data_IF_316183480209
#
_entry.id   IF_316183480209
#
_cell.length_a   1.000
_cell.length_b   1.000
_cell.length_c   1.000
_cell.angle_alpha   90.00
_cell.angle_beta   90.00
_cell.angle_gamma   90.00
#
_symmetry.space_group_name_H-M   'P 1'
#
loop_
_entity.id
_entity.type
_entity.pdbx_description
1 polymer ?
#
# COMPACT_ATOMS: atom_id res chain seq x y z
N UNK A 1 -55.35 45.95 28.73
CA UNK A 1 -56.94 46.48 28.91
C UNK A 1 -56.00 47.24 30.45
N UNK A 2 -56.69 48.13 30.07
CA UNK A 2 -56.62 48.90 31.84
C UNK A 2 -57.81 49.13 32.52
N UNK A 3 -57.52 49.17 33.92
CA UNK A 3 -58.70 49.13 34.66
C UNK A 3 -59.92 50.56 34.99
N UNK A 4 -59.12 51.60 34.00
CA UNK A 4 -59.76 53.12 33.98
C UNK A 4 -60.69 52.68 33.12
N UNK A 5 -60.62 51.97 31.87
CA UNK A 5 -61.40 51.74 30.55
C UNK A 5 -62.59 50.64 30.98
N UNK A 6 -62.56 49.96 31.79
CA UNK A 6 -63.10 48.94 32.28
C UNK A 6 -64.58 49.36 33.78
N UNK A 7 -63.64 50.45 34.24
CA UNK A 7 -64.57 51.24 35.46
C UNK A 7 -65.66 52.13 34.49
N UNK A 8 -64.76 52.80 33.37
CA UNK A 8 -65.65 53.68 32.77
C UNK A 8 -67.04 52.96 31.90
N UNK A 9 -66.72 51.84 31.87
CA UNK A 9 -68.35 50.50 31.11
C UNK A 9 -69.08 50.38 32.28
N UNK A 10 -68.98 50.64 33.55
CA UNK A 10 -69.56 50.55 34.52
C UNK A 10 -69.87 49.25 35.24
N UNK A 11 -68.27 48.38 35.43
CA UNK A 11 -68.32 47.20 35.67
C UNK A 11 -67.92 47.51 37.36
N UNK A 12 -68.31 46.98 38.17
CA UNK A 12 -67.80 46.36 39.44
C UNK A 12 -66.74 46.52 39.70
N UNK A 13 -66.22 46.97 40.77
CA UNK A 13 -64.41 46.77 40.84
C UNK A 13 -64.17 45.26 41.88
N UNK A 14 -64.90 43.97 42.05
CA UNK A 14 -64.70 42.75 41.61
C UNK A 14 -64.76 42.45 40.04
N UNK A 15 -65.40 43.07 39.67
CA UNK A 15 -65.66 42.32 37.91
C UNK A 15 -64.33 42.85 37.60
N UNK A 16 -64.12 43.56 37.73
CA UNK A 16 -62.36 44.72 37.35
C UNK A 16 -61.60 43.36 37.44
N UNK A 17 -61.49 43.15 38.84
CA UNK A 17 -60.57 42.56 39.47
C UNK A 17 -60.08 41.09 38.85
N UNK A 18 -61.35 40.41 38.66
CA UNK A 18 -61.49 39.37 38.26
C UNK A 18 -61.07 39.07 36.36
N UNK A 19 -61.60 39.81 35.58
CA UNK A 19 -61.03 40.41 34.05
C UNK A 19 -59.24 41.14 33.93
N UNK A 20 -59.21 41.12 34.68
CA UNK A 20 -57.77 42.03 35.19
C UNK A 20 -56.59 40.71 35.48
N UNK A 21 -57.18 39.30 36.69
CA UNK A 21 -56.60 38.50 36.72
C UNK A 21 -56.47 37.41 35.65
N UNK A 22 -57.86 37.43 35.27
CA UNK A 22 -57.67 36.36 33.40
C UNK A 22 -56.84 36.85 32.75
N UNK A 23 -56.88 38.05 32.43
CA UNK A 23 -56.10 39.04 31.13
C UNK A 23 -54.92 38.64 31.63
N UNK A 24 -54.54 39.13 32.86
CA UNK A 24 -53.13 38.86 33.41
C UNK A 24 -52.21 37.49 33.39
N UNK A 25 -53.21 36.60 33.84
CA UNK A 25 -52.70 35.34 33.03
C UNK A 25 -52.26 34.79 31.82
N UNK A 26 -53.59 35.38 30.77
CA UNK A 26 -52.80 35.34 29.43
C UNK A 26 -51.95 36.05 28.89
N UNK A 27 -51.88 37.41 29.33
CA UNK A 27 -51.22 38.29 29.05
C UNK A 27 -49.62 37.36 29.42
N UNK A 28 -49.53 36.76 30.45
CA UNK A 28 -48.04 36.33 31.13
C UNK A 28 -47.69 35.00 30.10
N UNK A 29 -48.83 34.28 29.88
CA UNK A 29 -48.68 33.37 29.54
C UNK A 29 -47.60 33.47 27.58
N UNK A 30 -48.32 34.38 27.31
CA UNK A 30 -47.92 35.02 25.91
C UNK A 30 -46.55 35.64 25.97
N UNK A 31 -46.52 36.14 27.06
CA UNK A 31 -45.38 36.62 27.52
C UNK A 31 -44.00 35.39 27.60
N UNK A 32 -44.19 34.66 27.99
CA UNK A 32 -43.83 33.50 28.39
C UNK A 32 -42.78 32.75 27.39
N UNK A 33 -44.13 32.78 26.24
CA UNK A 33 -44.18 31.86 25.18
C UNK A 33 -43.15 33.27 24.30
N UNK A 34 -43.29 33.87 24.18
CA UNK A 34 -42.72 34.71 23.28
C UNK A 34 -41.29 35.35 23.69
N UNK A 35 -41.09 35.22 25.00
CA UNK A 35 -39.81 34.98 25.55
C UNK A 35 -38.78 33.83 25.10
N UNK A 36 -39.39 32.47 25.38
CA UNK A 36 -38.97 31.70 24.47
C UNK A 36 -39.08 31.20 22.98
N UNK A 37 -39.73 31.54 22.48
CA UNK A 37 -39.52 31.93 21.09
C UNK A 37 -38.06 32.71 20.54
N UNK A 38 -38.17 33.80 21.55
CA UNK A 38 -37.15 34.80 21.47
C UNK A 38 -36.02 34.30 21.68
N UNK A 39 -35.84 33.19 22.56
CA UNK A 39 -34.19 32.18 22.87
C UNK A 39 -34.04 32.05 21.43
N UNK A 40 -35.30 31.02 21.28
CA UNK A 40 -35.06 29.93 20.32
C UNK A 40 -34.22 30.39 19.02
N UNK A 41 -35.07 32.15 18.88
CA UNK A 41 -34.50 32.54 17.57
C UNK A 41 -33.33 32.62 17.53
N UNK A 42 -32.48 33.37 18.57
CA UNK A 42 -31.71 33.92 18.67
C UNK A 42 -30.31 32.94 19.54
N UNK A 43 -30.98 31.76 19.67
CA UNK A 43 -29.92 30.75 19.56
C UNK A 43 -29.97 29.95 18.16
N UNK A 44 -30.67 29.91 17.30
CA UNK A 44 -30.84 29.50 15.64
C UNK A 44 -29.84 29.97 14.95
N UNK A 45 -30.14 31.65 15.05
CA UNK A 45 -29.28 32.63 14.55
C UNK A 45 -27.56 32.39 15.06
N UNK A 46 -27.55 32.45 16.52
CA UNK A 46 -25.89 32.19 16.74
C UNK A 46 -25.69 31.11 15.64
N UNK A 47 -26.03 29.93 15.85
CA UNK A 47 -26.00 28.59 15.27
C UNK A 47 -25.47 28.50 14.34
N UNK A 48 -26.70 29.34 13.04
CA UNK A 48 -26.66 29.50 11.91
C UNK A 48 -25.28 30.20 11.61
N UNK A 49 -24.95 31.37 12.12
CA UNK A 49 -23.84 32.33 12.14
C UNK A 49 -22.37 31.00 12.09
N UNK A 50 -22.26 30.54 13.36
CA UNK A 50 -21.20 29.59 12.98
C UNK A 50 -21.26 28.59 12.52
N UNK A 51 -21.89 28.24 11.26
CA UNK A 51 -21.70 27.73 9.92
C UNK A 51 -21.47 28.38 8.85
N UNK A 52 -21.42 29.90 8.93
CA UNK A 52 -21.60 31.01 7.87
C UNK A 52 -19.19 30.75 7.99
N UNK A 53 -19.21 30.81 6.78
CA UNK A 53 -17.69 30.71 6.51
C UNK A 53 -17.21 29.15 6.19
N UNK A 54 -18.40 28.27 6.67
CA UNK A 54 -18.34 26.63 6.20
C UNK A 54 -18.74 26.00 4.75
N UNK A 55 -17.48 26.11 3.78
CA UNK A 55 -17.94 25.63 2.52
C UNK A 55 -17.72 24.58 2.24
N UNK A 56 -19.59 23.88 2.31
CA UNK A 56 -19.74 22.56 2.31
C UNK A 56 -19.62 21.92 1.44
N UNK A 57 -19.18 22.67 0.24
CA UNK A 57 -18.86 22.12 -1.20
C UNK A 57 -17.66 22.18 -0.92
N UNK A 58 -16.83 22.58 -0.53
CA UNK A 58 -15.03 22.60 -0.48
C UNK A 58 -14.59 21.60 0.43
N UNK A 59 -15.80 20.98 1.54
CA UNK A 59 -15.65 19.74 2.38
C UNK A 59 -15.53 18.73 1.68
N UNK A 60 -17.02 18.32 0.75
CA UNK A 60 -17.51 17.26 -0.10
C UNK A 60 -16.79 17.57 -1.03
N UNK A 61 -16.01 17.95 -1.62
CA UNK A 61 -14.50 18.20 -2.61
C UNK A 61 -13.69 17.18 -2.16
N UNK A 62 -13.17 17.98 -1.23
CA UNK A 62 -11.88 17.12 -0.13
C UNK A 62 -11.68 15.79 0.12
N UNK A 63 -13.24 15.98 0.99
CA UNK A 63 -13.47 14.29 1.42
C UNK A 63 -13.70 13.30 -0.02
N UNK A 64 -14.44 13.69 -1.58
CA UNK A 64 -13.88 12.66 -2.27
C UNK A 64 -12.58 12.38 -2.69
N UNK A 65 -11.84 13.61 -3.07
CA UNK A 65 -10.60 13.33 -3.58
C UNK A 65 -9.76 12.67 -2.23
N UNK A 66 -9.47 12.83 -1.26
CA UNK A 66 -9.13 12.16 -0.34
C UNK A 66 -9.34 10.45 -0.63
N UNK A 67 -10.62 10.00 -0.48
CA UNK A 67 -11.63 9.51 -0.86
C UNK A 67 -10.81 8.41 -2.23
N UNK A 68 -10.49 8.69 -2.57
CA UNK A 68 -10.02 8.53 -4.27
C UNK A 68 -8.69 7.75 -4.41
N UNK A 69 -7.78 9.18 -3.57
CA UNK A 69 -6.42 8.88 -3.12
C UNK A 69 -5.59 8.02 -2.16
N UNK A 70 -6.75 7.92 -1.51
CA UNK A 70 -6.46 6.34 -0.31
C UNK A 70 -7.01 5.02 -1.10
N UNK A 71 -8.39 5.48 -2.19
CA UNK A 71 -8.49 3.76 -2.20
C UNK A 71 -7.14 3.84 -3.79
N UNK A 72 -6.63 4.57 -4.13
CA UNK A 72 -5.09 4.66 -5.26
C UNK A 72 -4.19 3.95 -4.42
N UNK A 73 -3.78 4.70 -3.69
CA UNK A 73 -3.15 4.22 -2.54
C UNK A 73 -2.73 3.03 -2.09
N UNK A 74 -4.28 2.34 -1.86
CA UNK A 74 -4.46 0.94 -1.33
C UNK A 74 -4.01 -0.08 -2.55
N UNK A 75 -4.73 0.41 -3.72
CA UNK A 75 -4.20 -0.88 -4.82
C UNK A 75 -2.82 -0.48 -4.98
N UNK A 76 -2.02 0.51 -5.46
CA UNK A 76 -0.89 0.96 -5.18
C UNK A 76 0.00 0.13 -4.67
N UNK A 77 -0.03 0.11 -3.32
CA UNK A 77 0.61 -0.32 -1.85
C UNK A 77 0.21 -2.43 -2.50
N UNK A 78 -1.24 -2.76 -2.49
CA UNK A 78 -0.95 -4.05 -2.55
C UNK A 78 -0.04 -4.79 -4.05
N UNK A 79 -0.13 -3.92 -5.04
CA UNK A 79 0.28 -4.10 -6.43
C UNK A 79 2.01 -4.28 -5.99
N UNK A 80 2.52 -3.30 -5.02
CA UNK A 80 3.78 -3.10 -4.42
C UNK A 80 4.32 -4.42 -4.17
N UNK A 81 3.56 -5.21 -3.04
CA UNK A 81 3.23 -5.97 -2.25
C UNK A 81 3.61 -7.21 -3.09
N UNK A 82 2.94 -7.16 -3.84
CA UNK A 82 2.79 -8.48 -4.85
C UNK A 82 3.65 -8.30 -5.79
N UNK A 83 4.36 -7.44 -6.14
CA UNK A 83 5.12 -7.29 -6.86
C UNK A 83 6.71 -7.55 -6.17
N UNK A 84 6.84 -6.91 -5.13
CA UNK A 84 7.90 -7.30 -4.23
C UNK A 84 7.84 -9.14 -4.21
N UNK A 85 6.84 -9.40 -3.33
CA UNK A 85 6.76 -10.92 -3.08
C UNK A 85 6.95 -11.77 -4.10
N UNK A 86 6.74 -11.69 -5.47
CA UNK A 86 6.82 -12.50 -6.93
C UNK A 86 8.35 -11.85 -7.00
N UNK A 87 8.77 -11.37 -7.15
CA UNK A 87 10.28 -10.82 -7.50
C UNK A 87 11.15 -11.66 -6.45
N UNK A 88 11.02 -11.78 -4.96
CA UNK A 88 11.84 -12.52 -4.17
C UNK A 88 11.83 -14.28 -4.26
N UNK A 89 10.60 -14.22 -4.47
CA UNK A 89 10.13 -15.80 -4.94
C UNK A 89 10.79 -16.05 -6.13
N UNK A 90 10.89 -15.24 -7.36
CA UNK A 90 11.73 -15.32 -8.23
C UNK A 90 12.96 -15.51 -8.44
N UNK A 91 13.85 -14.53 -7.24
CA UNK A 91 15.07 -14.82 -7.38
C UNK A 91 15.52 -16.16 -6.36
N UNK A 92 14.94 -16.40 -5.22
CA UNK A 92 15.07 -17.47 -4.79
C UNK A 92 15.21 -18.63 -5.66
N UNK A 93 14.17 -18.62 -6.22
CA UNK A 93 14.11 -20.00 -7.12
C UNK A 93 15.40 -20.09 -8.29
N UNK A 94 15.28 -18.52 -8.76
CA UNK A 94 16.38 -18.70 -9.56
C UNK A 94 17.88 -18.92 -8.94
N UNK A 95 17.82 -18.43 -8.22
CA UNK A 95 19.10 -18.88 -7.62
C UNK A 95 19.63 -20.46 -7.74
N UNK A 96 18.53 -21.26 -7.47
CA UNK A 96 18.79 -22.74 -7.46
C UNK A 96 18.85 -23.04 -8.99
N UNK A 97 18.80 -22.54 -10.15
CA UNK A 97 19.40 -23.02 -11.55
C UNK A 97 20.42 -22.36 -11.63
N UNK A 98 20.91 -21.44 -10.91
CA UNK A 98 22.71 -20.82 -11.02
C UNK A 98 22.40 -20.27 -13.01
N UNK A 99 21.71 -19.05 -12.66
CA UNK A 99 21.28 -18.52 -13.77
C UNK A 99 22.98 -17.66 -13.81
N UNK A 100 23.56 -17.51 -15.46
CA UNK A 100 24.88 -16.26 -15.15
C UNK A 100 24.78 -15.00 -15.08
N UNK A 101 23.43 -14.23 -15.33
CA UNK A 101 22.71 -13.15 -15.07
C UNK A 101 20.99 -13.73 -14.87
N UNK A 102 20.72 -13.06 -14.08
CA UNK A 102 19.23 -13.12 -13.70
C UNK A 102 18.39 -12.21 -14.66
N UNK A 103 19.04 -11.40 -15.01
CA UNK A 103 18.60 -10.31 -15.84
C UNK A 103 18.42 -10.36 -17.24
N UNK A 104 19.15 -11.31 -17.67
CA UNK A 104 19.31 -12.21 -19.00
C UNK A 104 18.27 -12.83 -19.16
N UNK A 105 17.68 -13.31 -17.69
CA UNK A 105 16.91 -15.03 -17.84
C UNK A 105 15.61 -14.35 -17.84
N UNK A 106 15.37 -13.21 -17.26
CA UNK A 106 13.95 -12.65 -17.09
C UNK A 106 13.03 -12.03 -18.14
N UNK A 107 13.27 -11.34 -19.28
CA UNK A 107 12.99 -11.33 -20.67
C UNK A 107 11.93 -12.97 -21.43
N UNK A 108 12.76 -13.52 -20.98
CA UNK A 108 12.14 -15.17 -21.02
C UNK A 108 11.30 -16.00 -20.53
N UNK A 109 11.10 -15.02 -19.36
CA UNK A 109 9.79 -15.37 -18.46
C UNK A 109 8.67 -14.82 -18.61
N UNK A 110 7.24 -15.24 -18.76
CA UNK A 110 6.05 -14.65 -18.88
C UNK A 110 6.03 -14.24 -17.36
N UNK A 111 6.20 -13.12 -16.66
CA UNK A 111 6.01 -12.51 -15.49
C UNK A 111 4.39 -12.42 -15.74
N UNK A 112 3.56 -11.84 -16.14
CA UNK A 112 2.63 -11.76 -16.13
C UNK A 112 1.60 -12.48 -15.61
N UNK A 113 2.10 -13.88 -16.60
CA UNK A 113 0.98 -14.89 -16.65
C UNK A 113 1.71 -15.59 -14.78
N UNK A 114 3.01 -15.39 -14.80
CA UNK A 114 3.61 -16.27 -13.54
C UNK A 114 3.10 -15.42 -12.33
N UNK A 115 2.85 -14.00 -12.28
CA UNK A 115 2.56 -13.41 -11.32
C UNK A 115 0.51 -14.19 -10.77
N UNK A 116 0.00 -13.84 -12.40
CA UNK A 116 -1.76 -14.78 -12.35
C UNK A 116 -1.50 -15.77 -11.53
N UNK A 117 -0.58 -16.82 -11.38
CA UNK A 117 -0.46 -18.32 -11.47
C UNK A 117 -0.83 -18.73 -9.64
N UNK A 118 -1.51 -19.62 -9.72
CA UNK A 118 -1.75 -20.28 -8.60
C UNK A 118 -0.67 -21.27 -7.59
N UNK A 119 0.18 -21.64 -8.40
CA UNK A 119 1.36 -22.05 -8.33
C UNK A 119 2.59 -21.49 -8.54
N UNK A 120 2.91 -20.42 -8.48
CA UNK A 120 3.77 -19.35 -8.26
C UNK A 120 4.96 -19.98 -8.65
N UNK A 121 5.55 -21.05 -7.63
CA UNK A 121 6.99 -21.76 -7.26
C UNK A 121 6.85 -22.63 -8.50
N UNK A 122 6.03 -23.40 -8.00
CA UNK A 122 5.90 -24.76 -9.15
C UNK A 122 6.04 -23.94 -10.88
N UNK A 123 5.39 -23.10 -11.34
CA UNK A 123 5.24 -22.82 -12.32
C UNK A 123 6.78 -21.77 -12.82
N UNK A 124 6.98 -20.47 -11.78
CA UNK A 124 8.31 -20.41 -12.25
C UNK A 124 10.10 -21.24 -12.09
N UNK A 125 9.79 -22.75 -11.50
CA UNK A 125 10.54 -23.62 -11.98
C UNK A 125 10.32 -24.29 -13.13
N UNK A 126 9.19 -24.28 -13.79
CA UNK A 126 8.66 -24.70 -14.63
C UNK A 126 9.11 -23.65 -16.07
N UNK A 127 9.25 -23.06 -15.74
CA UNK A 127 9.50 -22.00 -16.97
C UNK A 127 11.07 -21.77 -16.76
N UNK A 128 11.91 -21.68 -15.77
CA UNK A 128 12.93 -21.33 -15.77
C UNK A 128 13.84 -22.73 -16.34
N UNK A 129 13.05 -24.21 -16.25
CA UNK A 129 13.07 -25.48 -16.60
C UNK A 129 13.02 -25.21 -17.93
N UNK A 130 12.37 -24.96 -18.89
CA UNK A 130 12.20 -24.63 -20.43
C UNK A 130 13.09 -23.63 -21.01
N UNK A 131 13.36 -22.13 -20.26
CA UNK A 131 14.52 -21.33 -20.69
C UNK A 131 16.05 -22.39 -20.60
N UNK A 132 16.20 -23.25 -19.15
CA UNK A 132 17.48 -23.68 -19.34
C UNK A 132 17.74 -24.70 -20.38
N UNK A 133 16.73 -25.25 -20.95
CA UNK A 133 16.16 -26.56 -21.67
C UNK A 133 16.86 -25.96 -23.19
N UNK A 134 16.12 -24.24 -23.72
CA UNK A 134 16.46 -23.58 -24.33
C UNK A 134 17.28 -23.14 -25.18
N UNK A 135 17.65 -22.58 -23.59
CA UNK A 135 18.42 -20.99 -23.60
C UNK A 135 19.97 -21.92 -22.45
N UNK A 136 20.29 -23.15 -22.24
CA UNK A 136 21.25 -23.55 -21.43
C UNK A 136 22.39 -22.71 -20.99
N UNK A 137 22.92 -21.65 -22.26
CA UNK A 137 24.09 -20.95 -22.19
C UNK A 137 24.02 -19.87 -21.48
N UNK A 138 22.78 -19.32 -21.22
CA UNK A 138 22.42 -18.35 -19.90
C UNK A 138 22.55 -18.92 -18.52
N UNK A 139 22.84 -20.11 -18.31
CA UNK A 139 23.01 -20.77 -16.78
C UNK A 139 24.41 -21.64 -16.68
N UNK A 140 24.81 -21.48 -15.38
CA UNK A 140 26.04 -21.80 -15.52
C UNK A 140 26.24 -23.39 -15.64
N UNK A 141 26.93 -23.81 -16.36
CA UNK A 141 27.04 -25.44 -16.80
C UNK A 141 27.38 -26.18 -15.44
N UNK A 142 27.10 -26.97 -15.04
CA UNK A 142 27.79 -28.20 -13.50
C UNK A 142 28.65 -28.94 -14.00
N UNK A 143 28.97 -28.75 -15.52
CA UNK A 143 29.92 -29.48 -16.14
C UNK A 143 31.39 -29.64 -15.44
N UNK A 144 32.28 -30.86 -15.00
CA UNK A 144 33.27 -30.84 -14.35
C UNK A 144 34.06 -30.28 -15.04
N UNK A 145 35.35 -29.54 -14.74
CA UNK A 145 36.14 -28.59 -15.26
C UNK A 145 36.50 -29.21 -16.53
N UNK A 146 36.55 -29.32 -18.12
CA UNK A 146 37.56 -29.99 -18.65
C UNK A 146 39.12 -29.83 -18.37
N UNK A 147 39.43 -30.70 -18.07
CA UNK A 147 40.90 -30.65 -18.35
C UNK A 147 41.80 -30.61 -19.86
N UNK A 148 41.94 -29.32 -19.96
CA UNK A 148 42.79 -29.48 -21.44
C UNK A 148 43.59 -29.58 -21.31
N UNK A 149 44.12 -31.44 -21.94
CA UNK A 149 45.85 -31.29 -22.24
C UNK A 149 46.61 -30.43 -22.52
N UNK A 150 47.59 -29.68 -22.64
CA UNK A 150 48.54 -28.69 -22.77
C UNK A 150 48.61 -29.45 -24.16
N UNK A 151 47.92 -28.21 -25.04
CA UNK A 151 48.20 -28.66 -26.85
C UNK A 151 49.57 -27.97 -26.74
N UNK A 152 51.04 -29.41 -27.91
CA UNK A 152 52.24 -28.64 -27.73
C UNK A 152 52.22 -27.63 -28.77
N UNK A 153 52.45 -26.24 -28.44
CA UNK A 153 52.75 -25.48 -29.11
C UNK A 153 53.82 -25.69 -30.17
N UNK A 154 53.56 -24.91 -31.70
CA UNK A 154 54.48 -25.08 -32.79
C UNK A 154 55.69 -24.63 -32.53
N UNK A 155 56.55 -25.85 -31.97
CA UNK A 155 57.89 -25.44 -31.33
C UNK A 155 58.04 -27.23 -30.53
N UNK A 156 58.39 -28.15 -30.99
CA UNK A 156 58.38 -29.24 -30.51
C UNK A 156 59.84 -29.36 -30.56
N UNK A 157 59.88 -29.49 -28.93
CA UNK A 157 61.27 -29.84 -28.58
C UNK A 157 60.51 -30.47 -27.08
N UNK A 158 61.01 -31.80 -26.80
CA UNK A 158 60.45 -32.34 -25.10
C UNK A 158 61.19 -31.45 -23.98
N UNK A 159 60.36 -30.67 -23.71
CA UNK A 159 60.49 -30.75 -22.23
C UNK A 159 60.64 -31.66 -21.29
N UNK A 160 61.87 -32.18 -21.48
CA UNK A 160 61.59 -33.70 -20.49
C UNK A 160 61.00 -33.06 -19.03
N UNK A 161 60.27 -33.94 -18.82
CA UNK A 161 59.05 -34.15 -17.79
C UNK A 161 60.13 -34.10 -16.25
N UNK A 162 60.08 -33.24 -16.00
CA UNK A 162 60.46 -32.40 -14.46
C UNK A 162 60.19 -33.51 -13.25
N UNK A 163 58.74 -34.15 -14.00
CA UNK A 163 58.95 -35.24 -13.32
C UNK A 163 59.33 -36.78 -13.49
N UNK A 164 59.97 -36.68 -14.86
CA UNK A 164 60.73 -38.00 -14.91
C UNK A 164 62.02 -37.56 -14.54
N UNK A 165 62.42 -36.06 -14.38
CA UNK A 165 63.76 -35.99 -13.83
C UNK A 165 63.77 -36.36 -12.40
N UNK A 166 62.48 -35.61 -11.43
CA UNK A 166 62.54 -36.20 -10.06
C UNK A 166 63.05 -37.50 -9.90
N UNK A 167 61.95 -38.44 -10.30
CA UNK A 167 61.91 -39.70 -10.01
C UNK A 167 63.27 -40.73 -10.62
N UNK A 168 63.89 -40.08 -11.61
CA UNK A 168 65.70 -40.67 -11.75
C UNK A 168 66.16 -40.22 -10.46
N UNK A 169 66.19 -38.85 -9.97
CA UNK A 169 66.95 -38.27 -9.38
C UNK A 169 66.89 -39.54 -7.57
N UNK A 170 65.35 -39.14 -7.86
CA UNK A 170 64.83 -40.27 -6.08
C UNK A 170 65.90 -41.66 -6.56
N UNK A 171 65.40 -42.45 -7.92
CA UNK A 171 66.07 -43.90 -7.91
C UNK A 171 67.93 -43.23 -7.99
N UNK A 172 68.69 -42.40 -7.79
CA UNK A 172 69.80 -42.34 -7.54
C UNK A 172 70.52 -42.09 -6.08
N UNK A 173 69.35 -41.53 -4.94
CA UNK A 173 69.36 -41.55 -3.97
C UNK A 173 69.52 -42.60 -3.33
N UNK A 174 68.31 -43.05 -3.44
CA UNK A 174 68.01 -44.65 -3.02
C UNK A 174 68.66 -46.01 -3.46
N UNK A 175 69.29 -45.87 -4.57
CA UNK A 175 69.61 -47.23 -4.84
C UNK A 175 71.10 -47.29 -4.83
N UNK A 176 71.84 -46.29 -3.67
CA UNK A 176 73.19 -46.25 -3.34
C UNK A 176 73.49 -46.90 -1.86
N UNK A 177 73.28 -48.12 -1.55
CA UNK A 177 73.82 -48.79 -0.77
C UNK A 177 72.94 -50.64 -0.58
#
# INVERSE_FOLDING_TARGET
MKTEDLQAKGLTQEQIDYVMAEYGKDINGIKQERDTYKTQLCTAQATLKSFEGVNISELQGKIQTLTTDLANKDAEYQKQLAERDFNDLLKTTAEGFKPRDIKAVMPFLDVEKLKGSKNQESDIKAALEAVKKDKGYLFQDVGIPRVVAPTPGPGGEKTDDTRTQANNALRSILGRE
#
